data_IF_636312608022
#
_entry.id   IF_636312608022
#
_cell.length_a   1.000
_cell.length_b   1.000
_cell.length_c   1.000
_cell.angle_alpha   90.00
_cell.angle_beta   90.00
_cell.angle_gamma   90.00
#
_symmetry.space_group_name_H-M   'P 1'
#
loop_
_entity.id
_entity.type
_entity.pdbx_description
1 polymer ?
#
# COMPACT_ATOMS: atom_id res chain seq x y z
N UNK A 1 -3.59 -22.81 20.95
CA UNK A 1 -2.89 -21.39 21.44
C UNK A 1 -1.91 -20.59 20.63
N UNK A 2 -0.34 -21.41 20.03
CA UNK A 2 0.26 -20.03 19.21
C UNK A 2 -0.34 -20.47 17.96
N UNK A 3 -0.83 -21.46 17.61
CA UNK A 3 -0.77 -21.49 16.14
C UNK A 3 -2.26 -20.51 15.90
N UNK A 4 -2.93 -21.14 16.66
CA UNK A 4 -4.91 -20.33 16.50
C UNK A 4 -4.61 -18.69 16.53
N UNK A 5 -3.28 -18.54 17.66
CA UNK A 5 -3.25 -16.78 17.45
C UNK A 5 -2.85 -16.35 16.02
N UNK A 6 -1.68 -17.21 15.58
CA UNK A 6 -0.81 -16.90 14.04
C UNK A 6 -2.11 -16.34 13.05
N UNK A 7 -3.20 -17.52 13.01
CA UNK A 7 -4.26 -18.32 12.31
C UNK A 7 -5.25 -16.96 12.27
N UNK A 8 -5.18 -16.62 13.27
CA UNK A 8 -6.55 -15.09 13.48
C UNK A 8 -5.67 -14.14 12.99
N UNK A 9 -4.12 -13.83 13.40
CA UNK A 9 -3.64 -13.04 12.75
C UNK A 9 -3.58 -12.67 11.43
N UNK A 10 -3.38 -13.87 10.76
CA UNK A 10 -3.21 -13.87 9.43
C UNK A 10 -4.84 -13.69 8.64
N UNK A 11 -5.59 -14.09 9.42
CA UNK A 11 -7.23 -13.91 8.88
C UNK A 11 -7.66 -12.47 8.84
N UNK A 12 -7.03 -11.96 10.02
CA UNK A 12 -7.05 -10.58 9.87
C UNK A 12 -6.27 -9.64 8.54
N UNK A 13 -5.41 -9.94 8.77
CA UNK A 13 -4.51 -8.90 7.34
C UNK A 13 -5.29 -9.85 6.13
N UNK A 14 -5.78 -11.01 5.83
CA UNK A 14 -6.34 -11.14 5.21
C UNK A 14 -7.69 -10.46 4.15
N UNK A 15 -8.58 -10.26 5.78
CA UNK A 15 -9.74 -9.58 5.22
C UNK A 15 -9.31 -8.11 4.88
N UNK A 16 -8.13 -7.46 5.83
CA UNK A 16 -7.72 -5.89 5.43
C UNK A 16 -7.10 -5.89 4.38
N UNK A 17 -6.43 -6.99 3.53
CA UNK A 17 -5.49 -7.12 2.17
C UNK A 17 -7.00 -6.64 1.24
N UNK A 18 -8.24 -7.96 1.38
CA UNK A 18 -9.22 -8.11 0.40
C UNK A 18 -10.00 -6.89 0.10
N UNK A 19 -10.27 -6.05 1.75
CA UNK A 19 -11.12 -5.03 1.47
C UNK A 19 -10.53 -3.83 1.32
N UNK A 20 -9.45 -3.66 1.19
CA UNK A 20 -8.25 -2.31 1.28
C UNK A 20 -7.20 -2.26 0.13
N UNK A 21 -7.27 -3.17 -0.46
CA UNK A 21 -5.94 -3.81 -1.70
C UNK A 21 -4.78 -3.76 -1.57
N UNK A 22 -4.57 -3.60 0.41
CA UNK A 22 -3.17 -3.60 0.23
C UNK A 22 -2.71 -4.44 1.13
N UNK A 23 -2.08 -5.43 0.48
CA UNK A 23 -0.85 -6.51 1.25
C UNK A 23 0.10 -5.72 2.16
N UNK A 24 0.17 -6.42 3.79
CA UNK A 24 1.04 -5.43 4.81
C UNK A 24 1.78 -6.56 5.40
N UNK A 25 2.99 -6.76 4.86
CA UNK A 25 4.34 -7.58 5.23
C UNK A 25 5.60 -7.02 6.19
N UNK A 26 5.17 -7.73 7.31
CA UNK A 26 6.57 -6.68 8.49
C UNK A 26 8.10 -7.74 7.54
N UNK A 27 9.05 -6.39 6.82
CA UNK A 27 9.95 -6.70 6.81
C UNK A 27 11.57 -7.15 7.79
N UNK A 28 10.77 -5.93 9.26
CA UNK A 28 12.17 -6.02 10.17
C UNK A 28 11.41 -5.90 12.21
N UNK A 29 12.49 -5.04 12.28
CA UNK A 29 11.93 -4.31 13.25
C UNK A 29 11.10 -2.96 13.02
N UNK A 30 9.73 -3.04 13.29
CA UNK A 30 9.20 -1.84 13.25
C UNK A 30 8.76 -1.33 11.45
N UNK A 31 8.96 -2.12 10.31
CA UNK A 31 9.31 -1.95 9.79
C UNK A 31 8.31 -2.42 8.79
N UNK A 32 7.42 -1.95 7.53
CA UNK A 32 6.10 -2.67 6.69
C UNK A 32 6.96 -2.42 5.45
N UNK A 33 6.65 -3.39 4.67
CA UNK A 33 6.34 -3.22 3.15
C UNK A 33 4.80 -3.85 2.65
N UNK A 34 4.15 -2.17 1.96
CA UNK A 34 3.27 -2.18 1.61
C UNK A 34 3.07 -2.58 0.45
N UNK A 35 2.19 -3.32 -0.33
CA UNK A 35 1.96 -3.75 -1.38
C UNK A 35 0.68 -3.45 -1.94
N UNK A 36 -0.04 -2.99 -3.28
CA UNK A 36 -1.21 -2.72 -3.75
C UNK A 36 -1.37 -3.51 -4.49
N UNK A 37 -2.97 -4.63 -4.41
CA UNK A 37 -3.53 -5.91 -5.22
C UNK A 37 -3.21 -5.50 -6.93
N UNK A 38 -3.01 -4.23 -7.16
CA UNK A 38 -3.32 -3.68 -8.53
C UNK A 38 -1.63 -3.24 -9.16
N UNK A 39 -0.89 -3.59 -8.10
CA UNK A 39 0.94 -3.09 -8.52
C UNK A 39 0.94 -4.41 -9.82
N UNK A 40 1.75 -3.62 -10.94
CA UNK A 40 2.21 -4.49 -12.10
C UNK A 40 3.54 -4.81 -12.08
N UNK A 41 3.76 -4.67 -10.67
CA UNK A 41 5.08 -5.81 -10.64
C UNK A 41 5.92 -5.75 -9.03
N UNK A 42 6.39 -6.60 -8.54
CA UNK A 42 6.92 -7.29 -7.34
C UNK A 42 7.75 -5.69 -7.16
N UNK A 43 8.34 -4.73 -7.43
CA UNK A 43 8.94 -3.59 -7.05
C UNK A 43 8.41 -2.57 -6.79
N UNK A 44 6.61 -2.48 -6.92
CA UNK A 44 6.07 -1.34 -6.78
C UNK A 44 5.60 -1.95 -5.76
N UNK A 45 6.62 -1.64 -4.55
CA UNK A 45 5.89 -1.31 -3.03
C UNK A 45 6.63 -0.07 -2.44
N UNK A 46 5.79 0.32 -1.26
CA UNK A 46 6.02 1.23 -0.36
C UNK A 46 6.53 0.80 0.79
N UNK A 47 7.24 1.66 1.70
CA UNK A 47 7.62 1.11 3.05
C UNK A 47 7.31 2.03 3.83
N UNK A 48 7.51 1.66 5.19
CA UNK A 48 6.79 2.11 6.05
C UNK A 48 7.32 1.93 7.68
N UNK A 49 7.79 2.88 8.44
CA UNK A 49 8.41 2.45 9.22
C UNK A 49 7.42 3.05 10.51
N UNK A 50 7.65 2.10 11.72
CA UNK A 50 6.54 2.34 12.89
C UNK A 50 7.58 2.86 13.76
N UNK A 51 7.51 4.72 14.00
CA UNK A 51 8.26 5.43 15.26
C UNK A 51 7.22 5.43 16.40
N UNK A 52 7.48 6.03 17.45
CA UNK A 52 6.97 5.92 18.58
C UNK A 52 5.77 7.17 18.62
N UNK A 53 6.06 7.85 17.58
CA UNK A 53 5.28 8.91 17.37
C UNK A 53 4.04 9.15 16.07
N UNK A 54 3.87 7.33 15.83
CA UNK A 54 3.02 7.23 14.48
C UNK A 54 3.64 6.31 13.42
N UNK A 55 3.22 6.79 12.31
CA UNK A 55 3.91 6.07 11.10
C UNK A 55 4.38 6.79 9.97
N UNK A 56 5.85 6.81 9.07
CA UNK A 56 6.01 7.36 8.66
C UNK A 56 6.02 6.50 7.52
N UNK A 57 6.33 6.77 6.01
CA UNK A 57 7.19 6.55 4.95
C UNK A 57 8.44 6.66 4.44
N UNK A 58 8.75 5.85 4.18
CA UNK A 58 10.88 5.81 3.90
C UNK A 58 10.39 5.67 2.73
N UNK A 59 11.31 6.91 2.17
CA UNK A 59 11.47 7.16 0.72
C UNK A 59 12.69 5.66 -0.02
N UNK A 60 11.50 5.59 -1.08
CA UNK A 60 12.53 4.70 -2.17
C UNK A 60 11.94 4.90 -3.69
N UNK A 61 12.63 4.43 -4.64
CA UNK A 61 12.56 4.69 -5.96
C UNK A 61 10.98 4.90 -6.46
N UNK A 62 10.31 3.76 -6.05
CA UNK A 62 8.98 3.63 -5.96
C UNK A 62 7.99 4.62 -5.31
N UNK A 63 8.56 5.10 -4.63
CA UNK A 63 8.17 6.28 -3.74
C UNK A 63 7.90 7.79 -4.22
N UNK A 64 9.56 7.51 -5.17
CA UNK A 64 9.59 9.11 -5.99
C UNK A 64 9.10 9.05 -7.17
N UNK A 65 8.49 8.00 -7.79
CA UNK A 65 8.01 7.48 -8.93
C UNK A 65 6.38 8.47 -8.54
N UNK A 66 5.78 8.18 -7.28
CA UNK A 66 4.20 8.60 -7.13
C UNK A 66 4.33 10.07 -7.21
N UNK A 67 5.21 10.87 -7.39
CA UNK A 67 5.34 12.13 -6.64
C UNK A 67 4.24 13.26 -6.65
N UNK A 68 3.61 13.27 -7.32
CA UNK A 68 2.30 14.45 -7.49
C UNK A 68 1.23 14.07 -6.07
N UNK A 69 1.23 12.42 -5.99
CA UNK A 69 0.15 11.79 -5.22
C UNK A 69 0.63 12.25 -3.25
N UNK A 70 2.10 11.92 -3.44
CA UNK A 70 2.87 12.16 -2.61
C UNK A 70 3.10 13.56 -2.27
N UNK A 71 3.04 14.24 -2.50
CA UNK A 71 2.95 15.66 -1.99
C UNK A 71 1.57 16.41 -1.92
N UNK A 72 0.74 16.04 -2.51
CA UNK A 72 -0.30 16.51 -2.50
C UNK A 72 -1.34 15.97 -1.17
N UNK A 73 -0.93 14.47 -0.98
CA UNK A 73 -1.75 13.74 0.04
C UNK A 73 -1.15 13.92 1.49
N UNK A 74 0.63 13.38 1.21
CA UNK A 74 1.60 13.61 2.67
C UNK A 74 1.57 14.69 2.91
N UNK A 75 2.07 15.47 1.90
CA UNK A 75 2.71 16.90 1.94
C UNK A 75 1.90 18.00 2.75
N UNK A 76 0.42 17.98 1.65
CA UNK A 76 0.04 19.08 2.16
C UNK A 76 -1.01 18.28 2.93
N UNK A 77 -2.34 17.05 2.57
CA UNK A 77 -3.31 17.21 3.37
C UNK A 77 -2.41 16.34 4.87
N UNK A 78 -1.52 15.91 4.97
CA UNK A 78 -0.67 15.35 5.78
C UNK A 78 -1.71 13.67 6.51
N UNK A 79 -2.01 13.29 4.93
CA UNK A 79 -3.07 11.85 5.76
C UNK A 79 -2.93 10.76 4.66
N UNK A 80 -1.80 9.82 5.32
CA UNK A 80 -1.49 8.44 5.09
C UNK A 80 -2.53 7.81 4.14
N UNK A 81 -4.06 7.36 5.00
CA UNK A 81 -4.83 7.13 4.45
C UNK A 81 -5.76 7.44 3.06
N UNK A 82 -5.72 8.95 2.82
CA UNK A 82 -5.98 9.46 1.66
C UNK A 82 -4.98 9.29 0.61
N UNK A 83 -3.49 8.94 0.65
CA UNK A 83 -3.07 8.95 -0.15
C UNK A 83 -3.08 7.50 -0.80
N UNK A 84 -3.28 6.78 0.12
CA UNK A 84 -3.08 5.20 -0.18
C UNK A 84 -4.31 4.71 -0.99
N UNK A 85 -5.70 5.54 -0.32
CA UNK A 85 -7.21 5.74 -1.10
C UNK A 85 -6.94 6.04 -3.06
N UNK A 86 -6.06 7.40 -2.81
CA UNK A 86 -5.76 7.80 -4.34
C UNK A 86 -5.11 7.11 -5.15
N UNK A 87 -3.61 6.41 -4.52
CA UNK A 87 -3.07 5.30 -5.00
C UNK A 87 -3.86 4.11 -5.98
N UNK A 88 -4.61 3.69 -4.86
CA UNK A 88 -5.43 2.34 -5.29
C UNK A 88 -6.63 2.79 -6.74
N UNK A 89 -6.73 4.31 -6.53
CA UNK A 89 -7.48 4.30 -7.77
C UNK A 89 -6.80 4.65 -8.86
N UNK A 90 -5.60 5.39 -8.98
CA UNK A 90 -4.57 5.54 -9.87
C UNK A 90 -4.42 4.06 -10.41
N UNK A 91 -3.90 3.26 -9.68
CA UNK A 91 -3.13 1.84 -9.68
C UNK A 91 -4.83 1.08 -10.60
N UNK A 92 -5.91 1.34 -9.91
CA UNK A 92 -6.58 0.60 -10.31
C UNK A 92 -7.48 0.88 -11.98
N UNK A 93 -7.16 2.64 -12.49
CA UNK A 93 -7.76 2.75 -13.61
C UNK A 93 -6.34 2.51 -14.84
N UNK A 94 -5.46 2.73 -14.37
CA UNK A 94 -3.89 2.04 -15.25
C UNK A 94 -3.93 0.60 -15.66
N UNK A 95 -4.11 -0.57 -14.28
CA UNK A 95 -4.59 -2.00 -14.40
C UNK A 95 -6.05 -2.30 -15.33
N UNK A 96 -7.09 -2.09 -15.13
CA UNK A 96 -8.29 -2.42 -15.29
C UNK A 96 -8.46 -1.64 -16.50
N UNK A 97 -8.67 -0.20 -16.27
CA UNK A 97 -9.11 0.67 -17.35
C UNK A 97 -9.09 0.91 -18.80
N UNK A 98 -7.47 0.71 -18.57
CA UNK A 98 -6.63 0.95 -19.91
C UNK A 98 -6.70 -0.10 -20.87
N UNK A 99 -6.83 -1.21 -19.93
CA UNK A 99 -6.94 -2.57 -20.87
C UNK A 99 -7.84 -2.88 -21.84
N UNK A 100 -9.45 -2.43 -20.81
CA UNK A 100 -10.37 -2.68 -22.28
C UNK A 100 -10.66 -1.43 -22.86
N UNK A 101 -9.80 -0.36 -23.20
CA UNK A 101 -9.96 0.14 -24.46
C UNK A 101 -9.33 -0.05 -25.29
N UNK A 102 -8.36 -1.23 -25.17
CA UNK A 102 -7.24 -1.81 -25.95
C UNK A 102 -7.71 -2.83 -27.10
N UNK A 103 -9.34 -3.25 -26.43
CA UNK A 103 -10.13 -4.51 -26.81
C UNK A 103 -11.32 -4.12 -28.00
N UNK A 104 -11.22 -3.25 -28.22
CA UNK A 104 -12.02 -2.53 -29.28
C UNK A 104 -11.56 -1.80 -30.77
#
# INVERSE_FOLDING_TARGET
>A
MKEEFTSSAQEYRDVCYMLLGYKIDRTGHKNYRISNMYAESSDEYLTFTLCDEGIEMVHTDYSASLGELVELHLHHHHSIPVFLSALTMELFTRTTMQQEVQEC
#
